data_IF_890188533482
#
_entry.id   IF_890188533482
#
_cell.length_a   1.000
_cell.length_b   1.000
_cell.length_c   1.000
_cell.angle_alpha   90.00
_cell.angle_beta   90.00
_cell.angle_gamma   90.00
#
_symmetry.space_group_name_H-M   'P 1'
#
loop_
_entity.id
_entity.type
_entity.pdbx_description
1 polymer ?
#
# COMPACT_ATOMS: atom_id res chain seq x y z
N UNK A 1 -8.95 -2.26 -29.64
CA UNK A 1 -10.20 -2.65 -29.27
C UNK A 1 -10.79 -1.35 -28.06
N UNK A 2 -12.11 -1.20 -27.71
CA UNK A 2 -12.84 0.05 -27.45
C UNK A 2 -12.84 -0.02 -25.80
N UNK A 3 -12.37 0.82 -25.28
CA UNK A 3 -12.15 1.13 -23.72
C UNK A 3 -13.77 0.85 -23.29
N UNK A 4 -14.14 0.20 -21.79
CA UNK A 4 -15.07 0.40 -20.94
C UNK A 4 -15.55 1.69 -20.66
N UNK A 5 -16.81 1.87 -20.95
CA UNK A 5 -17.77 2.77 -20.90
C UNK A 5 -17.67 3.72 -19.46
N UNK A 6 -16.92 4.53 -18.82
CA UNK A 6 -16.66 4.86 -17.53
C UNK A 6 -15.90 6.19 -17.50
N UNK A 7 -17.08 7.04 -16.46
CA UNK A 7 -16.55 8.10 -15.75
C UNK A 7 -15.12 8.08 -15.63
N UNK A 8 -13.84 7.82 -16.27
CA UNK A 8 -12.69 8.10 -15.42
C UNK A 8 -12.56 9.50 -14.65
N UNK A 9 -13.03 10.11 -14.46
CA UNK A 9 -12.62 11.68 -13.80
C UNK A 9 -13.51 11.58 -12.68
N UNK A 10 -14.61 10.55 -12.40
CA UNK A 10 -15.48 10.75 -11.43
C UNK A 10 -15.11 9.23 -10.64
N UNK A 11 -13.99 8.46 -11.08
CA UNK A 11 -13.53 7.50 -9.99
C UNK A 11 -13.63 7.96 -8.37
N UNK A 12 -14.11 6.53 -7.72
CA UNK A 12 -13.29 7.26 -6.15
C UNK A 12 -12.43 5.75 -6.04
N UNK A 13 -12.62 5.28 -4.44
CA UNK A 13 -11.36 4.19 -4.26
C UNK A 13 -12.95 2.64 -3.57
N UNK A 14 -13.65 3.14 -4.75
CA UNK A 14 -14.31 1.64 -4.40
C UNK A 14 -14.54 0.62 -5.63
N UNK A 15 -15.07 -0.17 -4.70
CA UNK A 15 -14.71 -1.68 -5.71
C UNK A 15 -15.92 -1.55 -6.51
N UNK A 16 -15.78 -2.13 -8.19
CA UNK A 16 -15.90 -2.17 -9.25
C UNK A 16 -16.02 -3.73 -9.77
N UNK A 17 -16.73 -4.62 -9.87
CA UNK A 17 -16.11 -5.55 -10.25
C UNK A 17 -16.06 -5.69 -11.52
N UNK A 18 -14.77 -6.23 -12.07
CA UNK A 18 -14.54 -6.58 -13.32
C UNK A 18 -14.97 -8.06 -13.89
N UNK A 19 -14.90 -8.29 -15.30
CA UNK A 19 -15.15 -9.43 -15.87
C UNK A 19 -14.06 -10.39 -15.25
N UNK A 20 -13.10 -10.11 -15.04
CA UNK A 20 -11.94 -11.48 -14.63
C UNK A 20 -10.88 -11.73 -13.42
N UNK A 21 -10.48 -12.28 -12.46
CA UNK A 21 -9.29 -12.64 -11.69
C UNK A 21 -9.27 -13.78 -11.72
N UNK A 22 -7.80 -13.92 -11.52
CA UNK A 22 -7.41 -15.32 -10.92
C UNK A 22 -7.43 -16.07 -9.52
N UNK A 23 -7.48 -17.35 -10.08
CA UNK A 23 -8.07 -18.14 -8.44
C UNK A 23 -6.84 -19.48 -8.38
N UNK A 24 -6.18 -19.50 -7.49
CA UNK A 24 -5.30 -21.10 -7.12
C UNK A 24 -5.70 -21.26 -6.01
N UNK A 25 -6.00 -22.67 -5.72
CA UNK A 25 -6.35 -23.34 -4.49
C UNK A 25 -5.00 -24.17 -3.99
N UNK A 26 -4.52 -24.51 -2.54
CA UNK A 26 -4.10 -24.68 -2.02
C UNK A 26 -4.71 -25.91 -0.93
N UNK A 27 -3.95 -27.35 -1.38
CA UNK A 27 -4.47 -28.86 -0.72
C UNK A 27 -3.44 -29.93 -0.80
N UNK A 28 -3.80 -30.48 0.08
CA UNK A 28 -2.56 -31.76 0.04
C UNK A 28 -1.06 -31.20 -0.32
N UNK A 29 -1.03 -30.27 0.79
CA UNK A 29 0.54 -29.71 0.54
C UNK A 29 0.72 -28.58 -0.65
N UNK A 30 0.33 -28.69 -1.85
CA UNK A 30 0.37 -28.31 -3.47
C UNK A 30 -0.45 -26.99 -3.66
N UNK A 31 -0.56 -26.11 -4.31
CA UNK A 31 -1.08 -25.08 -5.50
C UNK A 31 -1.39 -25.71 -6.25
N UNK A 32 -2.47 -25.43 -6.41
CA UNK A 32 -3.42 -26.07 -8.14
C UNK A 32 -2.58 -25.19 -8.97
N UNK A 33 -2.78 -25.78 -10.15
CA UNK A 33 -2.29 -24.71 -12.00
C UNK A 33 -2.77 -23.51 -11.31
N UNK A 34 -4.15 -23.22 -10.76
CA UNK A 34 -4.94 -21.71 -10.90
C UNK A 34 -5.36 -21.10 -12.24
N UNK A 35 -5.91 -20.24 -12.24
CA UNK A 35 -6.45 -19.66 -13.64
C UNK A 35 -7.12 -18.18 -13.44
N UNK A 36 -8.17 -18.00 -14.78
CA UNK A 36 -8.70 -17.02 -14.76
C UNK A 36 -10.56 -17.63 -14.49
N UNK A 37 -10.92 -16.76 -13.61
CA UNK A 37 -12.45 -17.06 -13.78
C UNK A 37 -13.11 -15.81 -13.64
N UNK A 38 -14.45 -15.82 -13.89
CA UNK A 38 -15.78 -14.68 -13.57
C UNK A 38 -16.15 -14.52 -12.48
N UNK A 39 -16.08 -16.13 -11.65
CA UNK A 39 -16.63 -16.08 -10.29
C UNK A 39 -16.24 -14.98 -8.66
N UNK A 40 -17.22 -13.98 -8.50
CA UNK A 40 -16.36 -12.76 -8.18
C UNK A 40 -16.97 -13.24 -6.72
N UNK A 41 -17.70 -14.14 -6.32
CA UNK A 41 -17.97 -14.42 -4.60
C UNK A 41 -16.96 -15.62 -4.51
N UNK A 42 -16.91 -15.27 -3.03
CA UNK A 42 -16.29 -16.71 -2.51
C UNK A 42 -17.15 -17.85 -1.24
N UNK A 43 -17.07 -19.22 -1.74
CA UNK A 43 -18.33 -19.57 -0.18
C UNK A 43 -17.42 -20.64 0.51
N UNK A 44 -17.15 -20.15 1.71
CA UNK A 44 -16.78 -20.73 2.71
C UNK A 44 -17.01 -21.68 3.58
N UNK A 45 -16.58 -22.44 4.32
CA UNK A 45 -17.32 -23.06 5.66
C UNK A 45 -17.65 -22.39 6.63
N UNK A 46 -18.49 -22.47 7.66
CA UNK A 46 -18.74 -21.51 9.16
C UNK A 46 -17.78 -21.77 9.85
N UNK A 47 -16.50 -22.64 9.47
CA UNK A 47 -15.33 -22.59 10.43
C UNK A 47 -14.08 -22.72 9.70
N UNK A 48 -14.15 -21.94 8.36
CA UNK A 48 -12.78 -21.69 7.61
C UNK A 48 -12.05 -20.76 8.20
N UNK A 49 -10.76 -21.15 8.71
CA UNK A 49 -9.75 -20.47 9.48
C UNK A 49 -9.51 -18.86 8.98
N UNK A 50 -9.35 -18.38 8.02
CA UNK A 50 -10.48 -16.81 8.32
C UNK A 50 -11.03 -15.79 8.94
N UNK A 51 -11.91 -16.96 8.89
CA UNK A 51 -13.58 -16.89 10.05
C UNK A 51 -13.22 -16.14 11.23
N UNK A 52 -12.41 -16.59 11.73
CA UNK A 52 -11.88 -17.35 13.25
C UNK A 52 -10.81 -16.63 13.62
N UNK A 53 -9.58 -17.24 12.95
CA UNK A 53 -8.20 -16.51 13.21
C UNK A 53 -7.34 -15.72 12.21
N UNK A 54 -8.17 -14.60 11.16
CA UNK A 54 -7.80 -13.89 10.80
C UNK A 54 -6.37 -14.23 9.58
N UNK A 55 -6.21 -15.99 9.21
CA UNK A 55 -5.50 -16.49 8.17
C UNK A 55 -5.50 -16.04 7.04
N UNK A 56 -4.66 -14.54 7.24
CA UNK A 56 -5.06 -14.06 5.39
C UNK A 56 -3.95 -12.86 5.31
N UNK A 57 -3.49 -13.28 4.27
CA UNK A 57 -2.34 -11.58 4.06
C UNK A 57 -3.03 -11.24 2.81
N UNK A 58 -2.46 -9.40 2.01
CA UNK A 58 -3.23 -9.15 0.80
C UNK A 58 -1.88 -8.21 0.24
N UNK A 59 -2.37 -7.86 -0.29
CA UNK A 59 -1.28 -7.14 -0.99
C UNK A 59 -1.97 -6.20 -2.23
N UNK A 60 -1.22 -4.74 -2.45
CA UNK A 60 -2.03 -3.83 -2.99
C UNK A 60 -0.60 -3.43 -4.24
N UNK A 61 -1.15 -3.45 -5.60
CA UNK A 61 -0.61 -2.87 -6.61
C UNK A 61 -1.09 -1.82 -7.90
N UNK A 62 -0.37 -1.16 -8.68
CA UNK A 62 -1.51 -0.38 -9.70
C UNK A 62 -0.85 -1.03 -10.81
N UNK A 63 -1.85 -1.09 -11.95
CA UNK A 63 -1.34 -1.08 -13.42
C UNK A 63 -1.51 0.11 -13.62
N UNK A 64 -0.82 1.07 -14.99
CA UNK A 64 -1.46 1.81 -15.36
C UNK A 64 -1.15 2.48 -16.66
N UNK A 65 -1.74 3.11 -17.52
CA UNK A 65 -0.99 3.33 -19.07
C UNK A 65 -0.67 4.44 -18.97
N UNK A 66 0.71 3.80 -19.70
CA UNK A 66 1.90 5.02 -19.75
C UNK A 66 1.84 5.94 -21.36
N UNK A 67 2.25 6.93 -20.56
CA UNK A 67 2.42 8.16 -22.43
C UNK A 67 2.53 7.58 -23.77
N UNK A 68 3.16 6.41 -23.89
CA UNK A 68 3.34 5.54 -24.84
C UNK A 68 2.17 4.09 -25.34
N UNK A 69 1.04 4.50 -24.24
CA UNK A 69 -0.17 3.69 -24.57
C UNK A 69 0.24 2.30 -23.94
N UNK A 70 0.97 1.80 -23.30
CA UNK A 70 1.39 0.36 -22.90
C UNK A 70 1.28 0.54 -21.72
N UNK A 71 0.46 -0.81 -21.18
CA UNK A 71 0.15 -0.73 -20.09
C UNK A 71 0.96 -1.57 -18.91
N UNK A 72 1.06 -1.17 -18.41
CA UNK A 72 2.71 -1.78 -17.09
C UNK A 72 1.90 -1.76 -15.85
N UNK A 73 2.88 -2.56 -14.60
CA UNK A 73 2.57 -2.38 -13.49
C UNK A 73 4.30 -1.80 -13.09
N UNK A 74 4.41 -1.27 -11.75
CA UNK A 74 5.28 -1.32 -10.90
C UNK A 74 5.77 -2.07 -9.53
N UNK A 75 7.24 -2.69 -10.22
CA UNK A 75 7.50 -3.29 -9.11
C UNK A 75 6.70 -4.41 -9.09
N UNK A 76 6.08 -5.30 -9.41
CA UNK A 76 4.87 -6.42 -9.14
C UNK A 76 5.92 -7.22 -8.26
N UNK A 77 7.49 -7.43 -8.80
CA UNK A 77 8.01 -8.39 -7.85
C UNK A 77 8.35 -8.05 -6.15
N UNK A 78 8.17 -7.11 -6.47
CA UNK A 78 8.57 -6.81 -4.50
C UNK A 78 7.28 -7.48 -3.96
N UNK A 79 6.06 -6.91 -4.40
CA UNK A 79 4.65 -7.57 -3.99
C UNK A 79 4.68 -8.45 -3.58
N UNK A 80 4.96 -9.51 -4.75
CA UNK A 80 5.20 -10.96 -4.72
C UNK A 80 6.28 -11.26 -3.69
N UNK A 81 7.51 -10.82 -3.59
CA UNK A 81 8.15 -11.09 -2.13
C UNK A 81 7.36 -11.17 -1.06
N UNK A 82 7.10 -9.52 -1.07
CA UNK A 82 6.18 -9.25 0.82
C UNK A 82 5.24 -10.24 0.84
N UNK A 83 4.20 -10.03 0.03
CA UNK A 83 3.11 -11.26 0.14
C UNK A 83 3.98 -12.76 0.50
N UNK A 84 4.93 -13.68 0.08
CA UNK A 84 5.46 -14.49 -0.13
C UNK A 84 5.86 -14.80 1.99
N UNK A 85 6.89 -13.46 2.17
CA UNK A 85 6.91 -13.21 3.55
C UNK A 85 6.43 -13.31 4.41
N UNK A 86 5.22 -12.18 3.91
CA UNK A 86 3.98 -12.32 4.94
C UNK A 86 3.08 -13.81 5.38
N UNK A 87 3.31 -14.39 4.21
CA UNK A 87 2.41 -15.70 4.08
C UNK A 87 3.34 -16.59 5.10
N UNK A 88 4.62 -16.60 4.78
CA UNK A 88 5.33 -17.66 5.73
C UNK A 88 5.52 -17.17 7.17
N UNK A 89 5.32 -15.91 7.71
CA UNK A 89 5.22 -15.63 9.05
C UNK A 89 3.96 -15.66 9.85
N UNK A 90 3.00 -16.26 9.15
CA UNK A 90 1.31 -16.54 9.70
C UNK A 90 1.02 -17.62 9.52
N UNK A 91 2.53 -18.97 9.25
CA UNK A 91 2.30 -20.00 9.18
C UNK A 91 1.85 -20.70 7.87
N UNK A 92 1.63 -19.48 6.67
CA UNK A 92 0.71 -20.58 5.95
C UNK A 92 0.97 -20.05 4.64
N UNK A 93 0.51 -20.95 3.63
CA UNK A 93 1.50 -21.84 2.64
C UNK A 93 1.79 -20.70 1.69
N UNK A 94 3.12 -19.98 1.25
CA UNK A 94 3.72 -19.07 0.72
C UNK A 94 3.41 -19.29 -1.30
N UNK A 95 2.81 -18.32 -1.76
CA UNK A 95 2.57 -18.73 -2.93
C UNK A 95 3.70 -18.22 -4.22
N UNK A 96 3.89 -18.75 -5.03
CA UNK A 96 5.21 -18.70 -5.57
C UNK A 96 5.33 -17.05 -6.48
N UNK A 97 5.98 -16.57 -6.32
CA UNK A 97 6.55 -15.48 -6.71
C UNK A 97 6.66 -15.31 -8.19
N UNK A 98 7.10 -16.59 -8.81
CA UNK A 98 6.41 -16.22 -10.47
C UNK A 98 5.13 -16.18 -10.87
N UNK A 99 4.52 -17.36 -10.15
CA UNK A 99 3.28 -17.08 -10.22
C UNK A 99 2.28 -16.32 -10.05
N UNK A 100 2.77 -15.37 -8.87
CA UNK A 100 2.03 -14.22 -8.64
C UNK A 100 1.98 -13.24 -9.55
N UNK A 101 3.26 -12.93 -10.04
CA UNK A 101 3.81 -12.11 -11.16
C UNK A 101 2.63 -12.90 -12.38
N UNK A 102 2.71 -14.11 -12.97
CA UNK A 102 2.36 -14.15 -14.14
C UNK A 102 -0.02 -14.34 -14.08
N UNK A 103 0.00 -14.56 -12.68
CA UNK A 103 -1.60 -13.88 -12.18
C UNK A 103 -1.66 -12.36 -12.47
N UNK A 104 -0.85 -11.66 -11.80
CA UNK A 104 -1.08 -9.95 -12.37
C UNK A 104 -1.52 -9.73 -14.01
N UNK A 105 -0.17 -10.45 -14.23
CA UNK A 105 -0.12 -10.40 -16.06
C UNK A 105 -1.31 -11.05 -16.39
N UNK A 106 -1.75 -12.15 -15.96
CA UNK A 106 -3.10 -12.42 -16.81
C UNK A 106 -3.92 -11.20 -16.68
N UNK A 107 -4.59 -11.48 -15.18
CA UNK A 107 -5.69 -10.33 -14.58
C UNK A 107 -5.46 -9.06 -15.37
N UNK A 108 -4.26 -8.33 -15.69
CA UNK A 108 -4.41 -7.15 -15.99
C UNK A 108 -4.81 -6.98 -17.95
N UNK A 109 -3.87 -7.95 -18.04
CA UNK A 109 -4.45 -8.08 -20.03
C UNK A 109 -5.87 -8.87 -20.60
N UNK A 110 -6.44 -10.04 -18.85
CA UNK A 110 -7.72 -9.67 -19.53
C UNK A 110 -8.90 -8.71 -19.33
N UNK A 111 -8.54 -7.80 -18.31
CA UNK A 111 -9.56 -6.66 -17.95
C UNK A 111 -8.64 -5.80 -18.34
N UNK A 112 -7.55 -5.49 -19.74
CA UNK A 112 -7.24 -4.51 -20.33
C UNK A 112 -8.01 -3.23 -20.73
N UNK A 113 -9.53 -3.32 -21.28
CA UNK A 113 -10.46 -2.38 -21.38
C UNK A 113 -11.13 -1.29 -20.02
N UNK A 114 -10.30 -2.03 -19.14
CA UNK A 114 -10.59 -1.50 -17.43
C UNK A 114 -9.58 -0.12 -17.45
N UNK A 115 -8.14 -0.61 -18.04
CA UNK A 115 -7.31 -0.19 -17.25
C UNK A 115 -7.44 1.80 -17.43
N UNK A 116 -7.41 2.48 -16.74
CA UNK A 116 -7.80 3.75 -17.16
C UNK A 116 -6.84 4.49 -17.85
N UNK A 117 -7.31 5.73 -18.77
CA UNK A 117 -6.70 6.26 -19.59
C UNK A 117 -5.81 7.11 -19.51
N UNK A 118 -4.61 7.33 -20.28
CA UNK A 118 -2.95 7.87 -19.36
C UNK A 118 -3.87 9.75 -20.01
N UNK A 119 -3.21 10.51 -18.72
CA UNK A 119 -4.01 11.73 -18.22
C UNK A 119 -5.10 11.52 -17.29
N UNK A 120 -5.51 10.27 -17.33
CA UNK A 120 -7.23 10.42 -16.10
C UNK A 120 -6.76 10.62 -14.90
N UNK A 121 -4.89 10.62 -14.64
CA UNK A 121 -4.67 10.06 -12.79
C UNK A 121 -5.30 8.94 -12.41
N UNK A 122 -6.66 8.54 -12.58
CA UNK A 122 -6.87 7.33 -12.16
C UNK A 122 -5.60 5.63 -12.64
N UNK A 123 -6.01 4.81 -11.84
CA UNK A 123 -5.31 3.61 -12.31
C UNK A 123 -6.12 2.14 -12.07
N UNK A 124 -5.34 1.01 -13.01
CA UNK A 124 -6.22 0.00 -12.14
C UNK A 124 -5.48 -0.66 -10.77
N UNK A 125 -6.37 -0.35 -10.20
CA UNK A 125 -5.44 -1.32 -8.32
C UNK A 125 -5.92 -2.63 -8.47
N UNK A 126 -5.02 -3.42 -8.61
CA UNK A 126 -4.65 -4.89 -8.36
C UNK A 126 -5.17 -5.43 -6.36
N UNK A 127 -5.54 -6.18 -6.07
CA UNK A 127 -5.95 -7.03 -4.86
C UNK A 127 -5.73 -8.34 -4.80
N UNK A 128 -4.39 -8.89 -4.79
CA UNK A 128 -3.45 -10.23 -4.50
C UNK A 128 -4.13 -10.17 -2.82
N UNK A 129 -4.86 -11.60 -2.56
CA UNK A 129 -4.85 -11.94 -1.65
C UNK A 129 -4.91 -13.68 -1.20
N UNK A 130 -4.54 -14.14 0.05
CA UNK A 130 -4.11 -15.60 0.40
C UNK A 130 -4.89 -15.44 1.93
N UNK A 131 -5.79 -16.66 1.74
CA UNK A 131 -6.78 -16.87 2.80
C UNK A 131 -7.23 -18.46 3.14
N UNK A 132 -7.23 -18.81 4.46
CA UNK A 132 -7.40 -20.00 4.67
C UNK A 132 -9.24 -20.62 4.63
N UNK A 133 -9.78 -20.97 3.42
CA UNK A 133 -10.70 -22.02 3.11
C UNK A 133 -10.54 -23.34 4.63
N UNK A 134 -9.91 -23.77 4.81
CA UNK A 134 -9.89 -25.12 5.35
C UNK A 134 -10.52 -25.08 6.64
N UNK A 135 -11.07 -26.08 7.26
CA UNK A 135 -11.55 -26.13 8.45
C UNK A 135 -11.28 -25.46 9.84
N UNK A 136 -11.21 -25.02 10.26
CA UNK A 136 -10.53 -25.21 12.11
C UNK A 136 -11.18 -24.64 13.53
N UNK A 137 -11.56 -25.65 14.39
CA UNK A 137 -11.90 -25.09 15.64
C UNK A 137 -10.63 -24.35 16.57
N UNK A 138 -9.61 -25.35 16.71
CA UNK A 138 -8.29 -24.87 17.45
C UNK A 138 -7.32 -24.01 16.72
N UNK A 139 -6.99 -23.03 17.39
CA UNK A 139 -5.72 -22.28 16.59
C UNK A 139 -4.73 -23.57 16.31
N UNK A 140 -4.60 -23.26 15.01
CA UNK A 140 -3.30 -23.74 14.24
C UNK A 140 -3.48 -23.41 13.03
N UNK A 141 -2.59 -23.75 11.92
CA UNK A 141 -2.61 -23.39 10.23
C UNK A 141 -4.20 -24.54 10.14
N UNK A 142 -4.48 -23.26 8.65
CA UNK A 142 -5.81 -24.24 8.15
C UNK A 142 -4.38 -25.70 7.27
N UNK A 143 -5.20 -26.27 6.14
CA UNK A 143 -4.77 -27.36 5.46
C UNK A 143 -5.45 -27.12 4.16
N UNK A 144 -5.98 -25.80 3.76
CA UNK A 144 -7.03 -25.23 2.50
C UNK A 144 -6.20 -23.74 2.67
N UNK A 145 -5.88 -23.41 1.66
CA UNK A 145 -6.26 -22.11 1.21
C UNK A 145 -6.67 -21.59 -0.15
N UNK A 146 -6.85 -20.62 -0.26
CA UNK A 146 -7.01 -19.58 -1.28
C UNK A 146 -6.25 -18.71 -2.02
N UNK A 147 -5.46 -18.39 -2.92
CA UNK A 147 -4.61 -17.05 -3.58
C UNK A 147 -5.66 -16.82 -4.77
N UNK A 148 -6.17 -15.13 -4.70
CA UNK A 148 -6.86 -14.69 -5.16
C UNK A 148 -6.56 -13.52 -5.51
N UNK A 149 -6.60 -13.25 -6.71
CA UNK A 149 -6.26 -11.70 -7.62
C UNK A 149 -7.29 -11.26 -8.30
N UNK A 150 -7.83 -10.13 -7.93
CA UNK A 150 -8.88 -9.25 -8.57
C UNK A 150 -8.58 -7.73 -8.83
N UNK A 151 -8.96 -7.25 -9.74
CA UNK A 151 -8.69 -5.55 -9.67
C UNK A 151 -9.87 -4.89 -9.48
N UNK A 152 -9.95 -3.85 -9.74
CA UNK A 152 -10.43 -2.72 -9.96
C UNK A 152 -10.13 -1.21 -10.26
N UNK A 153 -10.74 -0.67 -11.21
CA UNK A 153 -10.27 1.12 -11.54
C UNK A 153 -10.79 1.84 -10.59
N UNK A 154 -9.38 2.69 -9.62
CA UNK A 154 -9.67 3.77 -8.77
C UNK A 154 -9.39 4.90 -9.21
N UNK A 155 -10.05 5.72 -9.07
CA UNK A 155 -9.48 7.55 -9.51
C UNK A 155 -8.31 8.01 -8.31
N UNK A 156 -8.02 8.95 -8.42
CA UNK A 156 -6.75 9.71 -7.48
C UNK A 156 -7.57 9.77 -6.28
N UNK A 157 -6.54 8.83 -5.15
CA UNK A 157 -6.68 8.84 -3.94
C UNK A 157 -7.67 10.40 -3.46
N UNK A 158 -6.81 11.71 -4.11
CA UNK A 158 -7.33 12.81 -3.41
C UNK A 158 -8.09 13.55 -4.49
N UNK A 159 -9.09 13.45 -4.67
CA UNK A 159 -9.74 14.31 -5.71
C UNK A 159 -9.61 15.63 -5.76
N UNK A 160 -8.70 16.61 -6.59
CA UNK A 160 -8.46 18.16 -6.52
C UNK A 160 -6.73 18.12 -6.15
N UNK A 161 -5.96 16.84 -6.07
CA UNK A 161 -4.62 16.90 -6.05
C UNK A 161 -4.16 16.51 -4.61
N UNK A 162 -3.16 16.41 -4.81
CA UNK A 162 -2.82 16.08 -2.82
C UNK A 162 -2.52 17.36 -1.78
N UNK A 163 -3.79 17.26 -1.20
CA UNK A 163 -3.99 18.67 -0.17
C UNK A 163 -3.19 18.10 0.88
N UNK A 164 -2.89 18.45 1.76
CA UNK A 164 -2.27 18.39 3.05
C UNK A 164 -3.08 18.09 4.05
N UNK A 165 -3.14 16.79 4.93
CA UNK A 165 -3.88 16.12 6.24
C UNK A 165 -3.43 16.67 7.13
N UNK A 166 -4.12 16.81 8.30
CA UNK A 166 -4.22 16.77 9.68
C UNK A 166 -4.07 15.66 9.85
N UNK A 167 -3.00 15.18 10.87
CA UNK A 167 -3.03 13.88 12.13
C UNK A 167 -2.82 14.61 13.24
N UNK A 168 -3.56 13.49 14.11
CA UNK A 168 -3.83 13.07 15.40
C UNK A 168 -2.41 12.00 15.81
N UNK A 169 -1.56 12.18 17.02
CA UNK A 169 -0.93 10.92 17.97
C UNK A 169 -1.85 10.26 18.40
N UNK A 170 -2.08 8.67 17.88
CA UNK A 170 -3.01 7.69 18.24
C UNK A 170 -2.61 7.10 19.93
N UNK A 171 -3.50 7.18 20.84
CA UNK A 171 -3.28 6.61 22.01
C UNK A 171 -3.38 4.85 21.91
N UNK A 172 -3.30 4.28 20.96
CA UNK A 172 -3.55 3.41 20.79
C UNK A 172 -2.34 2.38 19.98
N UNK A 173 -1.89 1.17 19.88
CA UNK A 173 -0.78 0.77 19.17
C UNK A 173 -1.33 0.24 17.80
N UNK A 174 -0.36 0.51 16.74
CA UNK A 174 -0.56 -0.18 15.59
C UNK A 174 -0.49 -1.74 15.69
N UNK A 175 1.04 -1.96 16.97
CA UNK A 175 1.17 -3.30 16.51
C UNK A 175 2.20 -3.62 17.67
N UNK A 176 2.35 -4.65 18.33
CA UNK A 176 2.92 -4.91 19.14
C UNK A 176 4.62 -5.01 18.64
N UNK A 177 5.81 -4.72 19.54
CA UNK A 177 6.98 -4.75 18.62
C UNK A 177 7.76 -5.50 18.54
N UNK A 178 7.42 -6.80 18.80
CA UNK A 178 7.76 -8.24 17.99
C UNK A 178 6.83 -8.90 17.42
N UNK A 179 5.46 -7.99 16.74
CA UNK A 179 4.37 -8.94 16.54
C UNK A 179 4.67 -8.48 14.87
N UNK A 180 2.90 -8.54 14.28
CA UNK A 180 2.97 -8.64 13.14
C UNK A 180 3.11 -7.27 12.30
N UNK A 181 3.20 -6.35 13.01
CA UNK A 181 3.54 -4.99 12.27
C UNK A 181 4.15 -4.72 10.79
N UNK A 182 5.28 -5.83 10.65
CA UNK A 182 6.07 -5.43 9.47
C UNK A 182 5.32 -6.21 8.01
N UNK A 183 4.38 -7.24 8.43
CA UNK A 183 3.83 -8.33 7.69
C UNK A 183 2.44 -7.37 7.15
N UNK A 184 1.81 -8.00 5.93
CA UNK A 184 0.63 -7.35 5.14
C UNK A 184 -0.36 -7.81 5.47
N UNK A 185 -0.84 -8.39 6.50
CA UNK A 185 -1.91 -9.32 6.92
C UNK A 185 -3.32 -8.24 7.20
N UNK A 186 -4.31 -8.62 6.89
CA UNK A 186 -5.75 -7.67 7.44
C UNK A 186 -6.07 -8.00 9.19
N UNK A 187 -5.72 -8.49 9.63
CA UNK A 187 -5.39 -8.32 11.14
C UNK A 187 -4.73 -6.53 11.87
N UNK A 188 -3.32 -6.45 11.16
CA UNK A 188 -3.05 -5.07 11.23
C UNK A 188 -3.60 -3.79 10.93
N UNK A 189 -5.10 -4.03 9.84
CA UNK A 189 -5.85 -3.01 9.22
C UNK A 189 -7.42 -2.82 10.54
N UNK A 190 -7.20 -4.38 10.95
CA UNK A 190 -8.55 -4.48 11.47
C UNK A 190 -8.41 -3.38 13.20
N UNK A 191 -7.12 -4.32 13.70
CA UNK A 191 -6.68 -3.41 14.81
C UNK A 191 -6.66 -2.16 14.74
N UNK A 192 -6.30 -1.38 13.87
CA UNK A 192 -6.19 0.04 13.57
C UNK A 192 -7.22 1.06 13.25
N UNK A 193 -8.87 -0.27 13.07
CA UNK A 193 -9.75 0.89 12.27
C UNK A 193 -10.07 1.65 13.90
N UNK A 194 -10.27 1.27 15.08
CA UNK A 194 -10.82 2.08 16.15
C UNK A 194 -10.06 3.45 16.48
N UNK A 195 -8.95 3.38 16.25
CA UNK A 195 -7.61 4.53 16.22
C UNK A 195 -8.38 5.36 14.81
N UNK A 196 -8.29 4.97 13.79
CA UNK A 196 -8.74 5.56 12.52
C UNK A 196 -10.35 6.28 13.11
N UNK A 197 -10.91 5.51 13.40
CA UNK A 197 -12.38 6.19 13.53
C UNK A 197 -12.53 6.94 14.56
N UNK A 198 -11.35 7.11 15.62
CA UNK A 198 -11.51 8.19 16.80
C UNK A 198 -10.85 9.43 16.24
N UNK A 199 -9.92 8.91 15.77
CA UNK A 199 -9.49 10.27 14.79
C UNK A 199 -10.39 11.12 13.73
N UNK A 200 -10.78 10.31 13.38
CA UNK A 200 -11.82 10.79 12.10
C UNK A 200 -12.99 11.61 13.25
N UNK A 201 -13.17 11.20 13.77
CA UNK A 201 -14.18 11.31 15.14
C UNK A 201 -14.39 12.99 15.47
N UNK A 202 -12.87 13.01 15.70
CA UNK A 202 -12.27 14.47 15.95
C UNK A 202 -11.75 15.44 14.80
N UNK A 203 -12.29 14.98 14.07
CA UNK A 203 -12.20 15.77 13.10
C UNK A 203 -10.39 15.99 12.43
N UNK A 204 -9.63 14.89 12.44
CA UNK A 204 -8.29 14.41 11.76
C UNK A 204 -8.62 13.79 10.11
N UNK A 205 -7.20 13.82 9.42
CA UNK A 205 -8.02 13.01 8.18
C UNK A 205 -6.96 11.88 8.50
N UNK A 206 -6.20 11.58 9.39
CA UNK A 206 -5.81 9.97 9.73
C UNK A 206 -4.64 10.36 11.11
N UNK A 207 -4.72 9.27 11.68
CA UNK A 207 -3.12 8.84 13.31
C UNK A 207 -2.15 8.99 12.64
N UNK A 208 -1.58 9.36 13.39
CA UNK A 208 -0.05 8.59 13.92
C UNK A 208 0.25 7.65 15.04
N UNK A 209 0.88 6.62 14.55
CA UNK A 209 1.44 5.53 15.82
C UNK A 209 2.38 5.90 16.18
N UNK A 210 3.08 5.99 17.63
CA UNK A 210 4.36 6.11 17.96
C UNK A 210 4.63 4.59 18.10
N UNK A 211 6.06 4.07 18.46
CA UNK A 211 6.15 2.64 18.89
C UNK A 211 6.00 2.16 20.32
N UNK A 212 4.98 1.30 20.20
CA UNK A 212 4.47 0.70 21.24
C UNK A 212 5.32 0.62 22.55
N UNK A 213 6.25 0.35 22.48
CA UNK A 213 7.78 -0.24 23.58
C UNK A 213 7.60 1.17 24.13
N UNK A 214 7.98 2.35 23.60
CA UNK A 214 7.99 3.50 24.66
C UNK A 214 7.56 4.83 24.35
N UNK A 215 6.49 4.76 23.29
CA UNK A 215 5.38 5.38 22.70
C UNK A 215 6.46 7.19 22.60
N UNK A 216 7.47 6.55 22.12
CA UNK A 216 8.36 8.01 22.12
C UNK A 216 8.92 8.38 20.56
N UNK A 217 8.87 7.41 19.69
CA UNK A 217 9.42 7.04 18.28
C UNK A 217 8.22 7.27 17.62
N UNK A 218 8.30 7.81 16.15
CA UNK A 218 6.99 7.44 15.18
C UNK A 218 7.40 6.60 14.34
N UNK A 219 5.90 5.91 14.18
CA UNK A 219 6.21 4.62 13.12
C UNK A 219 5.28 4.89 12.04
N UNK A 220 4.58 4.78 11.85
CA UNK A 220 3.55 5.13 11.13
C UNK A 220 2.37 5.33 10.99
N UNK A 221 1.29 5.16 10.30
CA UNK A 221 0.17 5.67 10.00
C UNK A 221 -0.78 3.91 9.72
N UNK A 222 -2.24 4.03 10.19
CA UNK A 222 -2.87 2.86 9.66
C UNK A 222 -2.75 2.33 7.83
N UNK A 223 -2.19 3.09 7.20
CA UNK A 223 -2.00 2.64 5.54
C UNK A 223 -0.67 3.01 5.16
N UNK A 224 -0.05 3.74 5.39
CA UNK A 224 1.40 4.60 5.12
C UNK A 224 2.01 4.95 6.18
N UNK A 225 3.46 4.88 5.47
CA UNK A 225 4.42 5.17 5.62
C UNK A 225 5.33 6.74 6.07
N UNK A 226 5.58 7.43 7.08
CA UNK A 226 6.33 8.74 6.64
C UNK A 226 7.58 8.82 6.31
N UNK A 227 7.73 10.09 5.41
CA UNK A 227 9.09 10.58 5.07
C UNK A 227 8.86 12.49 5.85
N UNK A 228 9.69 12.26 6.20
CA UNK A 228 10.45 14.14 6.66
C UNK A 228 11.23 14.41 5.98
N UNK A 229 11.41 15.75 5.39
CA UNK A 229 12.47 16.32 5.24
C UNK A 229 13.02 17.09 6.30
N UNK A 230 14.32 17.56 6.52
CA UNK A 230 15.15 18.39 7.37
C UNK A 230 15.48 19.73 6.71
N UNK A 231 15.51 20.66 7.35
CA UNK A 231 16.08 22.23 6.88
C UNK A 231 17.24 22.25 5.78
N UNK A 232 18.01 20.98 6.11
CA UNK A 232 18.83 20.95 4.77
C UNK A 232 19.13 20.19 3.32
N UNK A 233 17.26 19.54 3.39
CA UNK A 233 16.97 18.70 2.18
C UNK A 233 17.15 17.74 2.62
N UNK A 234 17.92 17.18 3.85
CA UNK A 234 17.93 15.65 3.89
C UNK A 234 16.31 14.88 4.24
N UNK A 235 16.59 13.33 3.77
CA UNK A 235 14.90 13.07 3.79
C UNK A 235 15.33 11.93 4.72
N UNK A 236 14.64 11.91 5.90
CA UNK A 236 14.65 10.94 7.37
C UNK A 236 12.98 10.41 7.12
N UNK A 237 13.26 8.58 7.24
CA UNK A 237 11.97 7.99 7.93
C UNK A 237 12.41 6.88 8.73
N UNK A 238 11.53 6.85 9.45
CA UNK A 238 11.21 6.05 10.75
C UNK A 238 11.83 4.75 10.09
N UNK A 239 12.62 4.07 11.02
CA UNK A 239 12.91 2.63 11.08
C UNK A 239 12.52 1.79 12.31
N UNK A 240 11.96 0.76 12.45
CA UNK A 240 11.70 -0.17 13.22
C UNK A 240 11.28 -1.63 12.59
N UNK A 241 10.82 -2.26 13.38
CA UNK A 241 11.15 -3.85 13.00
C UNK A 241 9.49 -4.11 12.81
N UNK A 242 8.48 -2.80 13.42
CA UNK A 242 7.11 -3.09 13.42
C UNK A 242 6.46 -2.25 12.39
N UNK A 243 7.25 -2.23 11.11
CA UNK A 243 6.93 -0.85 10.29
C UNK A 243 6.68 -1.77 9.23
N UNK A 244 6.02 -1.57 8.31
CA UNK A 244 5.21 -1.92 7.01
C UNK A 244 6.77 -2.20 5.89
N UNK A 245 7.58 -2.74 5.54
CA UNK A 245 8.46 -2.36 4.44
C UNK A 245 7.88 -2.34 2.90
N UNK A 246 7.61 -0.58 3.13
CA UNK A 246 6.85 -0.25 1.94
C UNK A 246 7.22 -0.43 0.65
N UNK A 247 6.97 -0.66 -0.20
CA UNK A 247 7.53 -0.71 -2.04
C UNK A 247 7.59 0.52 -2.46
N UNK A 248 6.40 1.82 -1.86
CA UNK A 248 6.56 2.96 -2.49
C UNK A 248 7.53 3.83 -1.21
N UNK A 249 7.53 3.31 -0.22
CA UNK A 249 8.85 4.04 0.57
C UNK A 249 10.39 3.45 0.32
N UNK A 250 10.36 2.17 -0.54
CA UNK A 250 11.66 2.07 -0.95
C UNK A 250 12.34 2.35 -2.12
N UNK A 251 11.05 2.73 -2.92
CA UNK A 251 11.45 3.45 -4.51
C UNK A 251 11.76 4.94 -4.25
N UNK A 252 10.95 5.26 -3.18
CA UNK A 252 11.11 7.02 -3.32
C UNK A 252 12.86 7.29 -2.31
N UNK A 253 13.29 6.18 -1.43
CA UNK A 253 14.63 6.37 -1.13
C UNK A 253 15.96 6.44 -1.92
N UNK A 254 15.28 5.17 -2.89
CA UNK A 254 16.36 5.12 -4.07
C UNK A 254 16.06 6.05 -4.60
N UNK A 255 15.16 6.87 -5.78
CA UNK A 255 14.72 8.05 -6.43
C UNK A 255 15.58 8.88 -5.52
N UNK A 256 15.51 9.04 -4.37
CA UNK A 256 15.96 10.58 -3.52
C UNK A 256 17.71 10.34 -4.01
N UNK A 257 18.07 8.82 -3.61
CA UNK A 257 19.57 9.23 -3.50
C UNK A 257 20.35 9.15 -4.88
N UNK A 258 19.90 8.16 -5.78
CA UNK A 258 20.64 7.86 -7.06
C UNK A 258 19.80 8.44 -8.28
N UNK A 259 18.75 9.03 -8.24
CA UNK A 259 18.17 10.05 -9.64
C UNK A 259 18.26 11.39 -8.56
N UNK A 260 18.25 11.72 -7.88
CA UNK A 260 18.10 12.98 -7.35
C UNK A 260 19.30 13.53 -6.26
N UNK A 261 20.15 12.85 -6.18
CA UNK A 261 21.58 13.12 -5.35
C UNK A 261 20.84 13.59 -4.03
N UNK A 262 20.28 12.65 -3.55
CA UNK A 262 19.64 13.48 -2.23
C UNK A 262 20.29 13.22 -1.22
N UNK A 263 20.34 13.41 -0.05
CA UNK A 263 21.16 12.08 1.60
C UNK A 263 19.64 11.85 1.95
N UNK A 264 19.87 10.89 2.46
CA UNK A 264 18.52 9.63 3.02
C UNK A 264 19.09 9.07 4.62
N UNK A 265 18.35 9.53 5.61
CA UNK A 265 18.49 8.58 6.29
C UNK A 265 17.21 7.91 7.08
N UNK A 266 17.74 6.53 7.32
CA UNK A 266 16.29 5.16 7.79
C UNK A 266 16.84 5.12 9.16
N UNK A 267 16.23 5.66 10.40
CA UNK A 267 16.60 5.79 11.51
C UNK A 267 15.20 6.17 12.43
N UNK A 268 14.96 5.06 13.74
CA UNK A 268 14.37 6.01 14.46
C UNK A 268 14.03 7.35 15.06
N UNK A 269 12.75 8.35 14.48
CA UNK A 269 12.76 9.33 14.83
C UNK A 269 11.58 9.47 15.73
N UNK A 270 12.58 10.37 16.71
CA UNK A 270 12.20 11.10 18.25
C UNK A 270 10.53 11.80 17.66
N UNK A 271 9.57 11.57 18.35
CA UNK A 271 8.30 12.06 18.06
C UNK A 271 8.77 13.98 18.22
N UNK A 272 9.84 14.26 19.03
CA UNK A 272 10.50 15.31 20.00
C UNK A 272 10.85 16.20 18.85
N UNK A 273 11.60 15.84 17.73
CA UNK A 273 12.27 16.18 16.37
C UNK A 273 10.89 16.96 15.43
N UNK A 274 10.18 16.44 15.38
CA UNK A 274 8.78 16.35 14.44
C UNK A 274 8.89 18.34 14.06
N UNK A 275 9.01 19.39 15.21
CA UNK A 275 8.65 20.26 14.85
C UNK A 275 9.96 21.05 14.20
N UNK A 276 11.17 20.09 14.36
CA UNK A 276 12.52 20.52 13.70
C UNK A 276 12.40 20.52 11.54
N UNK A 277 11.67 19.59 11.59
CA UNK A 277 11.14 19.09 10.06
C UNK A 277 11.13 20.39 9.23
N UNK A 278 11.05 20.44 7.71
CA UNK A 278 10.83 21.56 6.90
C UNK A 278 9.86 21.14 5.75
N UNK A 279 9.44 19.58 5.73
CA UNK A 279 8.01 18.90 5.33
C UNK A 279 7.76 17.58 5.77
N UNK A 280 6.83 17.31 5.67
CA UNK A 280 6.40 15.80 6.10
C UNK A 280 5.16 15.15 5.27
N UNK A 281 5.80 13.80 4.66
CA UNK A 281 4.47 13.07 3.99
C UNK A 281 4.65 12.49 4.10
N UNK A 282 3.35 11.45 3.81
CA UNK A 282 3.13 9.80 3.71
C UNK A 282 2.88 9.47 2.46
N UNK A 283 3.70 8.10 2.53
CA UNK A 283 3.83 7.24 1.33
C UNK A 283 3.12 6.13 1.44
N UNK A 284 2.72 5.67 0.01
CA UNK A 284 2.42 4.53 0.03
C UNK A 284 1.32 4.34 -1.44
N UNK A 285 1.14 2.84 -1.85
CA UNK A 285 0.48 2.35 -3.22
C UNK A 285 -0.67 3.36 -3.45
N UNK A 286 -1.77 3.56 -2.72
CA UNK A 286 -2.85 4.66 -3.15
C UNK A 286 -2.65 6.08 -3.75
N UNK A 287 -1.27 6.64 -2.34
CA UNK A 287 -2.09 8.55 -2.91
C UNK A 287 0.02 8.76 -2.95
N UNK A 288 0.92 7.83 -4.06
CA UNK A 288 2.22 7.82 -3.61
C UNK A 288 2.62 8.60 -2.59
N UNK A 289 2.46 9.75 -2.71
CA UNK A 289 2.51 11.08 -1.40
C UNK A 289 1.30 11.83 -0.85
N UNK A 290 1.79 11.92 0.25
CA UNK A 290 0.01 12.64 0.77
C UNK A 290 1.22 13.38 1.79
N UNK A 291 0.93 15.07 1.69
CA UNK A 291 1.72 15.90 2.35
C UNK A 291 0.67 16.22 3.83
N UNK A 292 1.48 16.07 4.66
CA UNK A 292 1.16 16.12 6.03
C UNK A 292 1.44 18.29 6.60
N UNK A 293 0.19 18.32 7.05
CA UNK A 293 -0.04 20.39 7.46
C UNK A 293 0.37 20.34 8.58
N UNK A 294 -0.16 19.47 9.69
CA UNK A 294 -0.36 19.54 10.90
C UNK A 294 0.03 18.14 11.57
N UNK A 295 0.37 17.96 12.87
CA UNK A 295 0.29 16.88 13.74
C UNK A 295 0.04 17.74 15.41
N UNK A 296 -1.09 16.65 16.14
CA UNK A 296 -1.76 16.95 17.24
C UNK A 296 -1.71 15.85 18.74
N UNK A 297 -0.67 16.38 19.08
CA UNK A 297 -0.45 15.40 20.42
C UNK A 297 -1.50 16.32 21.54
N UNK A 298 -1.74 15.60 21.60
CA UNK A 298 -3.21 16.68 23.34
C UNK A 298 -3.32 18.28 22.60
N UNK A 299 -2.90 18.61 23.81
CA UNK A 299 -3.07 20.41 23.45
C UNK A 299 -2.30 20.90 22.76
N UNK A 300 -0.87 20.20 21.78
CA UNK A 300 0.31 20.59 21.20
C UNK A 300 -0.39 20.74 20.10
N UNK A 301 0.07 21.47 18.93
CA UNK A 301 -0.20 21.39 17.79
C UNK A 301 0.87 21.93 17.19
N UNK A 302 1.73 20.91 15.90
CA UNK A 302 2.61 21.02 15.25
C UNK A 302 2.47 21.61 13.96
N UNK A 303 2.82 22.53 13.16
CA UNK A 303 2.66 23.07 12.25
C UNK A 303 4.01 22.96 11.20
N UNK A 304 3.63 22.03 10.43
CA UNK A 304 4.97 21.95 9.59
C UNK A 304 4.54 22.97 8.62
N UNK A 305 6.47 23.34 8.04
CA UNK A 305 6.77 24.61 7.50
C UNK A 305 6.06 24.80 6.27
N UNK A 306 5.58 23.57 5.20
CA UNK A 306 4.68 23.52 3.98
C UNK A 306 3.25 23.82 4.06
N UNK A 307 2.91 24.17 5.64
CA UNK A 307 1.38 24.08 6.05
C UNK A 307 0.85 23.55 5.41
N UNK A 308 -1.05 23.65 5.68
CA UNK A 308 -2.05 23.31 4.79
C UNK A 308 -2.00 23.82 3.17
N UNK A 309 -1.28 24.27 2.75
CA UNK A 309 -2.05 24.50 1.29
C UNK A 309 -1.56 23.59 0.28
N UNK A 310 -0.30 23.33 0.21
CA UNK A 310 0.88 22.48 -0.69
C UNK A 310 1.91 21.62 -0.40
N UNK A 311 2.13 20.96 -0.86
CA UNK A 311 3.55 19.94 -0.76
C UNK A 311 4.10 20.40 -0.76
N UNK A 312 5.19 20.21 -0.02
CA UNK A 312 6.61 20.88 0.56
C UNK A 312 7.21 20.86 -0.99
N UNK A 313 8.35 21.27 -1.38
CA UNK A 313 8.94 21.32 -2.89
C UNK A 313 9.90 19.54 -3.34
N UNK A 314 10.35 19.21 -1.61
CA UNK A 314 11.24 17.97 -1.96
C UNK A 314 10.21 17.06 -2.15
N UNK A 315 9.05 16.95 -1.35
CA UNK A 315 7.73 15.91 -1.35
C UNK A 315 7.65 15.65 -2.85
N UNK A 316 7.20 17.05 -3.59
CA UNK A 316 6.77 17.16 -4.43
C UNK A 316 7.59 17.08 -5.70
N UNK A 317 8.86 17.27 -5.36
CA UNK A 317 10.22 16.62 -6.68
C UNK A 317 10.21 14.84 -6.83
N UNK A 318 9.95 14.52 -5.69
CA UNK A 318 10.08 12.86 -5.20
C UNK A 318 8.91 12.27 -5.86
N UNK A 319 7.34 12.84 -5.52
CA UNK A 319 5.94 12.37 -6.36
C UNK A 319 6.06 12.69 -7.66
N UNK A 320 6.61 13.56 -8.14
CA UNK A 320 6.45 13.93 -10.00
C UNK A 320 7.57 13.00 -10.46
N UNK A 321 9.03 13.05 -9.76
CA UNK A 321 9.85 11.81 -10.25
C UNK A 321 9.04 10.00 -10.14
N UNK A 322 8.55 9.86 -9.25
CA UNK A 322 7.86 8.66 -9.54
C UNK A 322 6.96 8.49 -10.29
N UNK A 323 5.80 9.36 -9.99
CA UNK A 323 4.51 9.01 -11.10
C UNK A 323 5.07 9.24 -12.45
N UNK A 324 6.02 9.90 -12.70
CA UNK A 324 6.52 10.12 -14.31
C UNK A 324 7.18 8.77 -14.77
N UNK A 325 8.12 8.04 -13.67
CA UNK A 325 8.97 6.61 -14.20
C UNK A 325 6.92 5.23 -14.20
N UNK A 326 6.14 5.72 -13.36
CA UNK A 326 5.06 5.18 -13.16
C UNK A 326 4.27 5.36 -14.26
N UNK A 327 4.59 6.39 -15.03
CA UNK A 327 3.62 6.86 -16.22
C UNK A 327 4.67 7.16 -17.60
N UNK A 328 5.67 6.05 -17.82
CA UNK A 328 6.77 6.38 -18.44
C UNK A 328 7.47 7.70 -19.18
N UNK A 329 6.77 8.98 -18.47
CA UNK A 329 7.84 10.55 -18.96
C UNK A 329 9.20 10.42 -18.22
N UNK A 330 9.27 9.70 -17.15
CA UNK A 330 11.06 9.22 -16.80
C UNK A 330 11.56 8.36 -16.59
N UNK A 331 12.46 8.15 -17.14
CA UNK A 331 13.33 7.28 -17.04
C UNK A 331 13.39 6.08 -15.93
N UNK A 332 12.90 4.65 -15.95
CA UNK A 332 12.79 4.00 -14.98
C UNK A 332 14.54 2.80 -14.92
N UNK A 333 14.63 2.69 -13.69
CA UNK A 333 15.81 1.87 -13.03
C UNK A 333 14.97 0.72 -13.86
N UNK A 334 16.36 0.00 -14.01
CA UNK A 334 16.15 -1.52 -14.32
C UNK A 334 15.15 -2.17 -13.67
N UNK A 335 14.39 -3.14 -14.33
CA UNK A 335 13.35 -4.04 -13.23
C UNK A 335 11.87 -3.11 -12.60
N UNK A 336 12.32 -1.89 -12.81
CA UNK A 336 11.46 -1.33 -12.40
C UNK A 336 9.53 -1.51 -12.68
N UNK A 337 9.73 -1.20 -13.84
CA UNK A 337 8.61 -1.37 -15.17
C UNK A 337 8.30 -2.55 -15.61
N UNK A 338 7.40 -3.30 -15.50
CA UNK A 338 7.08 -4.67 -16.13
C UNK A 338 5.91 -4.35 -17.09
N UNK A 339 6.18 -4.14 -18.16
CA UNK A 339 5.21 -3.63 -19.86
C UNK A 339 4.16 -5.56 -20.09
N UNK A 340 3.06 -5.47 -19.93
CA UNK A 340 1.87 -6.76 -20.21
C UNK A 340 1.64 -6.25 -21.33
N UNK A 341 0.77 -5.25 -21.88
CA UNK A 341 0.41 -5.24 -23.27
C UNK A 341 0.98 -3.87 -23.77
#
# INVERSE_FOLDING_TARGET
MARADIDWGNLGFGYRALPQRYVSNYADGTWDAGGLTSEATVTLSECAGILHYCQEVFEGLKAYETVNGDIVTFRPDLNAERMYHSAAYLEMPSFPQERFIEAVDAVVAANRDYVPPYGSDASLYLRPLIFATGEVIGVKPADAYQFRLFATPVGPYFKGGAKPVRLCVSDFDRAAPHGTGHIKAGLNYAMSLHAYMTAHAAGFDENMFLDAATRTHVEETGGANFLFVTKDGTIVTPKSGSILPSITRRSLIYIAEHILGMKVEERPVPFAELAEFAECGLCGTAAVISPVGSVTHGDQVIMLPSGMEHMGPVLQKLYDTLRGIQLGTVEAPEGWIRKIC
#
